data_IF_352858607485
#
_entry.id   IF_352858607485
#
_cell.length_a   1.000
_cell.length_b   1.000
_cell.length_c   1.000
_cell.angle_alpha   90.00
_cell.angle_beta   90.00
_cell.angle_gamma   90.00
#
_symmetry.space_group_name_H-M   'P 1'
#
loop_
_entity.id
_entity.type
_entity.pdbx_description
1 polymer ?
#
# COMPACT_ATOMS: atom_id res chain seq x y z
N UNK A 1 -9.31 -6.31 16.68
CA UNK A 1 -7.94 -6.15 15.67
C UNK A 1 -8.74 -7.32 14.20
N UNK A 2 -7.73 -6.33 12.80
CA UNK A 2 -8.32 -7.34 11.73
C UNK A 2 -9.05 -7.26 10.55
N UNK A 3 -8.32 -7.00 8.99
CA UNK A 3 -9.25 -7.08 8.22
C UNK A 3 -10.34 -8.50 8.09
N UNK A 4 -10.95 -8.58 7.38
CA UNK A 4 -12.85 -9.22 7.35
C UNK A 4 -12.40 -10.71 8.04
N UNK A 5 -10.90 -11.20 7.90
CA UNK A 5 -10.83 -12.52 8.50
C UNK A 5 -10.62 -12.72 9.61
N UNK A 6 -10.24 -14.30 9.87
CA UNK A 6 -10.33 -14.42 11.17
C UNK A 6 -9.08 -14.24 12.30
N UNK A 7 -7.95 -13.84 11.58
CA UNK A 7 -6.67 -13.71 11.99
C UNK A 7 -6.62 -12.29 11.04
N UNK A 8 -6.11 -11.51 11.67
CA UNK A 8 -5.18 -10.39 10.84
C UNK A 8 -4.75 -9.61 11.93
N UNK A 9 -3.41 -9.92 11.93
CA UNK A 9 -2.24 -9.51 13.58
C UNK A 9 -1.74 -8.29 13.57
N UNK A 10 -2.10 -7.27 14.33
CA UNK A 10 -1.40 -5.99 14.40
C UNK A 10 -0.72 -5.94 15.36
N UNK A 11 0.52 -5.48 15.43
CA UNK A 11 1.43 -5.42 16.67
C UNK A 11 0.58 -5.46 18.14
N UNK A 12 0.40 -6.15 19.04
CA UNK A 12 -0.09 -6.09 20.52
C UNK A 12 0.62 -4.58 21.48
N UNK A 13 2.06 -4.87 21.18
CA UNK A 13 2.48 -3.66 22.09
C UNK A 13 3.66 -3.03 21.17
N UNK A 14 3.69 -1.76 22.10
CA UNK A 14 4.35 -0.78 21.63
C UNK A 14 5.80 -0.98 21.22
N UNK A 15 6.36 -2.49 21.64
CA UNK A 15 7.79 -2.67 21.16
C UNK A 15 7.80 -3.53 19.87
N UNK A 16 6.60 -4.35 19.37
CA UNK A 16 6.50 -4.85 18.61
C UNK A 16 6.47 -4.14 17.19
N UNK A 17 5.40 -2.75 17.42
CA UNK A 17 5.10 -1.53 16.93
C UNK A 17 6.42 -1.03 16.36
N UNK A 18 7.24 -0.72 17.17
CA UNK A 18 8.23 -0.06 17.28
C UNK A 18 9.44 -0.63 16.24
N UNK A 19 9.67 -1.98 16.44
CA UNK A 19 10.32 -3.25 15.85
C UNK A 19 9.93 -3.10 14.17
N UNK A 20 8.57 -3.41 13.92
CA UNK A 20 7.92 -3.78 12.64
C UNK A 20 7.94 -2.14 11.84
N UNK A 21 7.90 -0.87 12.75
CA UNK A 21 7.71 0.13 12.04
C UNK A 21 9.40 0.30 11.43
N UNK A 22 10.46 0.31 12.04
CA UNK A 22 11.89 0.85 12.17
C UNK A 22 12.67 -0.38 11.05
N UNK A 23 11.87 -1.69 11.13
CA UNK A 23 12.32 -2.51 9.62
C UNK A 23 11.69 -2.05 8.29
N UNK A 24 10.50 -1.35 8.41
CA UNK A 24 9.92 -1.36 7.56
C UNK A 24 10.65 0.31 6.93
N UNK A 25 10.37 1.04 7.36
CA UNK A 25 10.94 1.98 7.13
C UNK A 25 12.55 1.83 6.77
N UNK A 26 13.63 1.10 7.25
CA UNK A 26 15.21 1.30 7.14
C UNK A 26 14.94 -0.17 5.69
N UNK A 27 13.82 -0.64 5.43
CA UNK A 27 13.88 -0.99 4.17
C UNK A 27 13.26 -0.56 3.09
N UNK A 28 12.31 0.14 3.19
CA UNK A 28 11.74 1.17 2.37
C UNK A 28 12.32 2.58 2.03
N UNK A 29 13.13 3.28 2.91
CA UNK A 29 13.42 4.83 2.96
C UNK A 29 14.77 4.43 1.94
N UNK A 30 15.49 3.65 1.89
CA UNK A 30 16.79 3.13 0.58
C UNK A 30 16.36 3.43 -0.71
N UNK A 31 14.71 2.55 -0.87
CA UNK A 31 13.78 2.93 -2.40
C UNK A 31 13.29 4.04 -2.52
N UNK A 32 12.67 4.36 -1.62
CA UNK A 32 12.16 5.77 -1.82
C UNK A 32 12.83 6.66 -2.32
N UNK A 33 14.13 6.93 -1.45
CA UNK A 33 15.18 7.59 -1.65
C UNK A 33 16.00 7.37 -3.15
N UNK A 34 15.93 6.39 -3.83
CA UNK A 34 16.48 5.81 -5.17
C UNK A 34 15.26 6.69 -6.07
N UNK A 35 14.53 6.21 -5.80
CA UNK A 35 13.13 6.62 -6.17
C UNK A 35 13.30 8.53 -6.66
N UNK A 36 13.43 9.05 -5.72
CA UNK A 36 12.99 10.21 -5.48
C UNK A 36 14.41 10.88 -6.15
N UNK A 37 15.72 10.33 -6.07
CA UNK A 37 16.67 10.99 -6.14
C UNK A 37 17.45 10.53 -7.47
N UNK A 38 17.52 9.59 -8.00
CA UNK A 38 17.78 9.30 -9.13
C UNK A 38 17.24 10.09 -10.39
N UNK A 39 16.04 11.26 -10.10
CA UNK A 39 15.27 11.95 -11.15
C UNK A 39 16.37 13.00 -10.63
N UNK A 40 17.48 13.43 -9.54
CA UNK A 40 18.62 14.04 -9.82
C UNK A 40 19.82 13.95 -10.93
N UNK A 41 20.25 14.33 -11.94
CA UNK A 41 21.47 14.09 -12.72
C UNK A 41 22.44 14.47 -11.52
N UNK A 42 23.14 13.71 -11.19
CA UNK A 42 24.02 13.40 -9.96
C UNK A 42 24.58 12.62 -8.98
N UNK A 43 23.87 11.26 -9.42
CA UNK A 43 24.10 10.20 -7.99
C UNK A 43 24.98 9.55 -7.59
N UNK A 44 26.32 10.11 -7.16
CA UNK A 44 27.04 9.50 -6.68
C UNK A 44 27.78 9.77 -5.35
N UNK A 45 27.71 11.06 -4.81
CA UNK A 45 28.30 11.33 -4.04
C UNK A 45 27.39 10.59 -2.47
N UNK A 46 25.73 10.85 -2.43
CA UNK A 46 24.78 10.56 -1.50
C UNK A 46 24.68 9.43 -1.74
N UNK A 47 24.71 8.38 -2.63
CA UNK A 47 24.78 6.99 -2.61
C UNK A 47 25.32 6.41 -1.77
N UNK A 48 26.53 6.92 -1.60
CA UNK A 48 27.56 6.04 -0.88
C UNK A 48 27.14 6.37 0.75
N UNK A 49 26.93 7.71 0.89
CA UNK A 49 26.45 8.23 2.45
C UNK A 49 25.22 7.49 3.04
N UNK A 50 24.23 7.01 2.25
CA UNK A 50 23.04 6.14 2.52
C UNK A 50 23.53 4.68 2.76
N UNK A 51 24.21 4.11 1.98
CA UNK A 51 24.67 2.60 2.46
C UNK A 51 25.43 2.89 3.55
N UNK A 52 26.19 3.61 4.18
CA UNK A 52 26.86 3.83 5.31
C UNK A 52 26.41 4.19 6.24
N UNK A 53 25.18 5.02 6.63
CA UNK A 53 24.25 4.99 7.82
C UNK A 53 23.75 4.25 8.10
N UNK A 54 24.03 3.61 9.72
CA UNK A 54 22.76 2.87 10.48
C UNK A 54 21.34 3.39 9.95
N UNK A 55 20.75 2.35 10.05
CA UNK A 55 18.92 2.90 9.67
C UNK A 55 18.53 3.61 10.89
N UNK A 56 18.95 3.58 12.04
CA UNK A 56 18.52 4.31 13.15
C UNK A 56 19.42 5.54 13.05
N UNK A 57 20.57 5.96 12.23
CA UNK A 57 21.15 7.15 11.92
C UNK A 57 20.27 8.09 11.27
N UNK A 58 19.80 7.60 10.09
CA UNK A 58 18.76 7.50 8.77
C UNK A 58 17.86 8.24 9.60
N UNK A 59 17.15 7.49 10.31
CA UNK A 59 16.12 8.32 11.18
C UNK A 59 16.03 8.79 12.04
N UNK A 60 17.63 9.46 12.69
CA UNK A 60 17.73 10.70 13.56
C UNK A 60 17.92 12.00 12.89
N UNK A 61 18.93 11.55 11.64
CA UNK A 61 19.32 12.74 11.31
C UNK A 61 18.15 13.27 9.94
N UNK A 62 17.07 12.59 9.81
CA UNK A 62 15.69 13.32 8.78
C UNK A 62 14.58 13.79 9.89
N UNK A 63 14.95 13.65 11.67
CA UNK A 63 13.92 14.12 11.71
C UNK A 63 12.06 14.03 11.88
N UNK A 64 11.32 14.08 12.65
CA UNK A 64 10.03 13.75 12.22
C UNK A 64 9.61 13.84 11.29
N UNK A 65 9.74 14.97 10.27
CA UNK A 65 9.49 15.20 8.68
C UNK A 65 10.47 14.95 7.62
N UNK A 66 10.38 14.06 7.11
CA UNK A 66 11.03 13.35 6.21
C UNK A 66 11.27 13.77 4.64
N UNK A 67 9.47 14.30 4.70
CA UNK A 67 9.36 15.27 3.32
C UNK A 67 8.80 16.33 3.46
N UNK A 68 9.74 17.40 3.84
CA UNK A 68 8.53 18.47 4.30
C UNK A 68 7.98 19.51 3.54
N UNK A 69 8.32 19.21 2.20
CA UNK A 69 7.57 19.61 0.88
C UNK A 69 6.94 18.93 0.04
N UNK A 70 6.17 18.07 0.91
CA UNK A 70 4.97 17.13 0.66
C UNK A 70 4.49 17.37 1.33
N UNK A 71 2.92 17.54 0.95
CA UNK A 71 1.50 16.96 1.49
C UNK A 71 0.84 15.17 1.15
N UNK A 72 0.69 15.03 1.94
CA UNK A 72 0.10 13.96 1.42
C UNK A 72 -1.92 13.64 1.29
N UNK A 73 -1.97 12.32 0.27
CA UNK A 73 -3.47 12.25 0.51
C UNK A 73 -3.79 11.26 0.22
N UNK A 74 -4.30 10.57 1.35
CA UNK A 74 -4.68 9.07 1.43
C UNK A 74 -6.35 8.72 0.87
N UNK A 75 -6.12 7.86 0.06
CA UNK A 75 -7.40 7.27 0.04
C UNK A 75 -7.86 5.98 0.52
N UNK A 76 -7.83 6.68 1.78
CA UNK A 76 -8.46 5.71 2.79
C UNK A 76 -9.12 6.79 3.68
N UNK A 77 -9.84 5.69 5.33
CA UNK A 77 -10.08 6.30 6.10
C UNK A 77 -9.29 6.86 7.08
N UNK A 78 -9.03 8.00 8.16
CA UNK A 78 -8.39 9.04 8.26
C UNK A 78 -8.16 8.31 10.21
N UNK A 79 -8.63 7.38 10.59
CA UNK A 79 -8.07 6.46 11.48
C UNK A 79 -8.37 5.15 11.18
N UNK A 80 -8.09 4.22 12.40
CA UNK A 80 -8.39 2.50 12.55
C UNK A 80 -7.39 1.76 12.85
N UNK A 81 -7.84 0.91 12.96
CA UNK A 81 -6.70 -0.60 13.22
C UNK A 81 -6.96 -1.61 12.15
N UNK A 82 -6.46 -1.13 10.81
CA UNK A 82 -6.32 -1.92 9.59
C UNK A 82 -5.03 -2.03 8.58
N UNK A 83 -4.84 -2.37 8.26
CA UNK A 83 -3.46 -2.92 7.47
C UNK A 83 -3.25 -1.21 6.48
N UNK A 84 -4.32 -0.83 5.73
CA UNK A 84 -3.32 0.29 5.17
C UNK A 84 -3.67 1.55 6.35
N UNK A 85 -4.53 1.54 7.21
CA UNK A 85 -4.31 2.68 8.53
C UNK A 85 -3.15 2.44 9.01
N UNK A 86 -2.29 1.83 9.22
CA UNK A 86 -1.35 1.60 9.68
C UNK A 86 -0.47 2.23 9.17
N UNK A 87 0.03 1.80 7.88
CA UNK A 87 0.71 2.15 6.74
C UNK A 87 0.57 3.93 6.86
N UNK A 88 -0.99 4.28 6.89
CA UNK A 88 -0.87 5.72 6.96
C UNK A 88 -0.18 6.36 8.17
N UNK A 89 -0.42 5.68 9.14
CA UNK A 89 0.10 6.23 10.62
C UNK A 89 1.37 6.01 10.48
N UNK A 90 2.32 5.37 10.25
CA UNK A 90 3.93 5.34 9.61
C UNK A 90 4.34 6.25 8.85
N UNK A 91 3.09 6.61 7.93
CA UNK A 91 3.90 7.47 6.62
C UNK A 91 3.32 9.26 7.29
N UNK A 92 2.24 9.46 7.84
CA UNK A 92 1.58 10.56 8.10
C UNK A 92 2.71 11.54 8.67
N UNK A 93 3.19 11.45 9.75
CA UNK A 93 4.29 11.89 10.27
C UNK A 93 5.75 12.46 9.20
N UNK A 94 6.08 11.53 7.93
CA UNK A 94 6.98 11.70 7.50
C UNK A 94 6.80 13.56 6.67
N UNK A 95 5.32 14.03 6.55
CA UNK A 95 4.54 14.70 5.47
C UNK A 95 3.83 15.64 6.22
N UNK A 96 4.05 16.93 5.78
CA UNK A 96 3.97 18.30 5.74
C UNK A 96 2.68 18.27 6.45
N UNK A 97 1.61 17.92 5.50
CA UNK A 97 0.36 18.31 5.70
C UNK A 97 -0.24 16.66 5.21
N UNK A 98 -2.08 16.47 5.77
CA UNK A 98 -2.09 15.00 5.23
C UNK A 98 -3.95 15.12 5.20
N UNK A 99 -4.09 14.94 4.33
CA UNK A 99 -5.78 14.31 3.58
C UNK A 99 -6.01 12.98 3.77
N UNK A 100 -7.63 12.99 3.73
CA UNK A 100 -8.05 11.35 3.94
C UNK A 100 -9.15 11.77 2.90
N UNK A 101 -9.28 10.60 2.18
CA UNK A 101 -11.18 10.52 1.19
C UNK A 101 -11.97 10.46 2.23
N UNK A 102 -11.85 9.42 3.44
CA UNK A 102 -13.29 9.23 4.26
C UNK A 102 -12.55 10.07 5.44
N UNK A 103 -13.14 10.80 6.28
CA UNK A 103 -13.04 11.87 7.47
C UNK A 103 -13.69 10.82 8.75
N UNK A 104 -13.80 9.57 8.74
CA UNK A 104 -14.50 8.82 9.83
C UNK A 104 -13.23 7.65 10.02
N UNK A 105 -13.15 7.08 11.38
CA UNK A 105 -12.70 5.93 11.30
C UNK A 105 -13.18 4.67 11.12
N UNK A 106 -12.52 3.70 10.62
CA UNK A 106 -13.06 2.27 10.36
C UNK A 106 -12.64 1.55 11.22
N UNK A 107 -13.33 0.76 11.55
CA UNK A 107 -12.79 -0.31 12.25
C UNK A 107 -13.42 -1.96 11.90
N UNK A 108 -12.61 -2.64 12.21
CA UNK A 108 -12.53 -4.23 11.92
C UNK A 108 -14.02 -4.89 12.04
N UNK A 109 -14.69 -4.63 13.22
CA UNK A 109 -15.89 -4.84 13.60
C UNK A 109 -16.79 -4.24 12.46
N UNK A 110 -16.83 -3.29 12.10
CA UNK A 110 -17.83 -2.33 11.07
C UNK A 110 -17.56 -3.21 9.80
N UNK A 111 -16.55 -3.58 9.11
CA UNK A 111 -16.29 -4.11 7.76
C UNK A 111 -16.50 -5.69 8.21
N UNK A 112 -15.95 -6.59 9.10
CA UNK A 112 -16.93 -7.87 9.31
C UNK A 112 -18.35 -7.99 9.57
N UNK A 113 -18.79 -7.22 10.08
CA UNK A 113 -20.46 -6.91 10.43
C UNK A 113 -20.75 -6.51 8.93
N UNK A 114 -20.27 -5.49 8.11
CA UNK A 114 -20.32 -5.36 6.54
C UNK A 114 -20.78 -7.08 5.71
N UNK A 115 -19.46 -7.81 6.39
CA UNK A 115 -19.59 -9.01 5.49
C UNK A 115 -20.45 -10.00 5.61
N UNK A 116 -20.86 -10.28 6.99
CA UNK A 116 -21.18 -11.19 7.79
C UNK A 116 -22.64 -11.05 7.95
N UNK A 117 -23.20 -9.92 7.76
CA UNK A 117 -24.17 -9.12 8.20
C UNK A 117 -24.31 -8.60 9.91
N UNK A 118 -24.69 -7.95 10.13
CA UNK A 118 -24.43 -7.06 11.50
C UNK A 118 -25.44 -7.77 12.16
N UNK A 119 -25.46 -8.08 13.29
CA UNK A 119 -26.30 -8.80 14.33
C UNK A 119 -26.85 -8.29 15.75
N UNK A 120 -26.13 -6.66 15.58
CA UNK A 120 -26.88 -5.91 16.86
C UNK A 120 -27.30 -4.58 16.25
N UNK A 121 -28.00 -3.79 17.14
CA UNK A 121 -28.05 -2.29 16.43
C UNK A 121 -26.79 -1.54 16.38
N UNK A 122 -25.98 -1.74 17.01
CA UNK A 122 -24.79 -1.18 16.65
C UNK A 122 -23.73 -1.63 15.79
N UNK A 123 -24.54 -2.42 15.18
CA UNK A 123 -23.57 -3.20 14.48
C UNK A 123 -23.80 -2.92 12.71
N UNK A 124 -25.39 -2.64 13.39
CA UNK A 124 -26.11 -1.99 12.24
C UNK A 124 -25.80 -0.38 11.99
N UNK A 125 -25.93 0.41 12.68
CA UNK A 125 -25.18 1.67 12.63
C UNK A 125 -23.85 2.21 12.32
N UNK A 126 -23.02 1.00 12.75
CA UNK A 126 -21.76 1.35 12.10
C UNK A 126 -21.61 0.55 10.79
N UNK A 127 -22.31 -0.24 10.28
CA UNK A 127 -22.58 -0.39 8.79
C UNK A 127 -23.35 0.23 8.12
N UNK A 128 -23.64 0.88 8.12
CA UNK A 128 -24.96 1.89 7.63
C UNK A 128 -24.14 3.58 7.34
N UNK A 129 -23.50 3.80 8.15
CA UNK A 129 -22.23 4.64 8.61
C UNK A 129 -21.16 4.63 7.61
N UNK A 130 -20.91 3.43 7.33
CA UNK A 130 -19.66 2.88 6.41
C UNK A 130 -20.12 2.98 4.71
N UNK A 131 -21.86 2.40 4.62
CA UNK A 131 -22.17 1.90 3.24
C UNK A 131 -22.53 3.78 2.89
N UNK A 132 -22.93 4.75 3.72
CA UNK A 132 -23.24 5.97 3.50
C UNK A 132 -22.07 6.91 3.14
N UNK A 133 -20.69 6.57 3.60
CA UNK A 133 -19.61 7.37 3.15
C UNK A 133 -19.23 6.85 1.98
N UNK A 134 -19.21 5.66 1.49
CA UNK A 134 -18.98 4.81 0.50
C UNK A 134 -19.41 4.86 -0.73
N UNK A 135 -20.60 4.77 -0.42
CA UNK A 135 -21.79 4.97 -1.69
C UNK A 135 -22.20 6.93 -1.77
N UNK A 136 -23.24 6.46 -1.41
CA UNK A 136 -24.32 8.87 -1.07
C UNK A 136 -23.29 9.37 -1.01
N UNK A 137 -22.16 9.53 0.11
CA UNK A 137 -21.00 11.21 0.19
C UNK A 137 -19.85 10.52 -0.95
N UNK A 138 -19.81 9.32 -1.99
CA UNK A 138 -18.44 8.88 -2.38
C UNK A 138 -17.57 10.07 -3.03
N UNK A 139 -18.94 10.59 -3.97
CA UNK A 139 -18.65 11.69 -5.12
C UNK A 139 -18.33 12.68 -4.07
N UNK A 140 -18.69 13.67 -3.22
CA UNK A 140 -18.56 14.33 -2.49
C UNK A 140 -17.03 14.59 -1.28
N UNK A 141 -17.02 13.40 -1.15
CA UNK A 141 -15.81 12.71 -0.42
C UNK A 141 -14.23 13.27 -1.30
N UNK A 142 -14.43 12.13 -2.49
CA UNK A 142 -13.13 12.92 -3.74
C UNK A 142 -13.43 14.38 -3.87
N UNK A 143 -14.35 14.95 -4.36
CA UNK A 143 -14.13 16.20 -4.44
C UNK A 143 -13.61 17.31 -3.58
N UNK A 144 -13.93 17.14 -1.97
CA UNK A 144 -13.26 17.85 -1.06
C UNK A 144 -12.30 17.83 -0.55
N UNK A 145 -11.77 15.79 -1.39
CA UNK A 145 -9.89 15.36 -0.86
C UNK A 145 -9.12 16.68 -2.09
N UNK A 146 -9.70 16.19 -3.56
CA UNK A 146 -9.40 17.05 -4.67
C UNK A 146 -9.03 18.37 -4.44
N UNK A 147 -10.09 19.53 -3.50
CA UNK A 147 -9.77 20.85 -3.56
C UNK A 147 -8.37 20.68 -2.58
N UNK A 148 -8.55 20.32 -1.81
CA UNK A 148 -7.89 20.05 -0.52
C UNK A 148 -6.51 19.60 -1.64
N UNK A 149 -6.07 18.63 -2.67
CA UNK A 149 -4.92 18.72 -3.13
C UNK A 149 -4.47 19.88 -4.08
N UNK A 150 -5.75 20.24 -4.81
CA UNK A 150 -4.95 21.68 -5.84
C UNK A 150 -4.78 22.66 -5.15
N UNK A 151 -5.55 23.37 -3.63
CA UNK A 151 -5.18 24.02 -2.92
C UNK A 151 -3.80 24.19 -2.05
N UNK A 152 -3.12 22.60 -2.06
CA UNK A 152 -1.63 22.31 -1.10
C UNK A 152 -0.84 22.56 -3.16
N UNK A 153 -1.19 21.96 -3.84
CA UNK A 153 -0.17 22.19 -5.12
C UNK A 153 -0.26 23.47 -6.01
N UNK A 154 -0.86 24.16 -5.25
CA UNK A 154 -1.29 25.66 -5.12
C UNK A 154 -0.46 26.24 -4.86
N UNK A 155 -0.13 26.16 -3.31
CA UNK A 155 0.66 26.77 -2.40
C UNK A 155 2.66 26.41 -3.33
N UNK A 156 2.71 25.35 -4.10
CA UNK A 156 3.52 25.06 -4.73
C UNK A 156 4.27 23.31 -3.46
N UNK A 157 3.64 22.69 -2.82
CA UNK A 157 4.11 21.72 -2.32
C UNK A 157 3.19 20.79 -3.12
N UNK A 158 4.40 19.44 -3.06
CA UNK A 158 4.56 18.30 -4.04
C UNK A 158 3.56 17.21 -3.12
N UNK A 159 2.60 16.81 -4.07
CA UNK A 159 1.43 15.53 -3.48
C UNK A 159 2.46 14.08 -3.47
N UNK A 160 1.89 13.64 -2.82
CA UNK A 160 2.16 11.79 -2.57
C UNK A 160 0.54 11.69 -2.29
N UNK A 161 0.35 10.24 -3.21
CA UNK A 161 -0.88 9.94 -2.84
C UNK A 161 -0.55 8.17 -3.02
N UNK A 162 -1.79 7.80 -1.78
CA UNK A 162 -1.41 6.49 -1.35
C UNK A 162 -2.87 6.02 -1.30
N UNK A 163 -3.36 4.59 -1.86
CA UNK A 163 -4.47 4.48 -2.06
C UNK A 163 -4.51 2.56 -2.21
N UNK A 164 -5.92 1.84 -3.05
CA UNK A 164 -6.20 1.17 -3.50
C UNK A 164 -5.89 0.93 -5.10
N UNK A 165 -5.64 0.63 -6.37
CA UNK A 165 -5.98 0.95 -7.63
C UNK A 165 -7.16 1.07 -7.32
N UNK A 166 -8.57 0.61 -7.47
CA UNK A 166 -9.92 0.86 -7.58
C UNK A 166 -10.29 2.32 -7.07
N UNK A 167 -9.53 2.82 -5.91
CA UNK A 167 -9.52 4.47 -5.46
C UNK A 167 -8.98 5.09 -6.80
N UNK A 168 -7.91 5.12 -7.06
CA UNK A 168 -6.96 5.52 -7.74
C UNK A 168 -7.86 5.72 -9.30
N UNK A 169 -8.51 5.10 -9.75
CA UNK A 169 -9.53 4.92 -10.80
C UNK A 169 -10.74 5.84 -10.46
N UNK A 170 -11.30 5.71 -9.42
CA UNK A 170 -12.55 5.95 -8.71
C UNK A 170 -12.18 7.89 -9.37
N UNK A 171 -10.99 8.20 -8.22
CA UNK A 171 -10.30 9.52 -8.37
C UNK A 171 -10.22 10.28 -9.83
N UNK A 172 -9.25 9.25 -10.69
CA UNK A 172 -9.84 10.01 -12.03
C UNK A 172 -10.91 9.82 -12.94
N UNK A 173 -11.33 9.14 -12.41
CA UNK A 173 -12.60 8.78 -13.23
C UNK A 173 -14.26 10.35 -13.02
N UNK A 174 -13.75 10.26 -11.54
CA UNK A 174 -14.25 11.71 -11.23
C UNK A 174 -13.42 13.05 -11.79
N UNK A 175 -12.28 13.23 -11.50
CA UNK A 175 -11.80 14.44 -12.19
C UNK A 175 -12.28 14.37 -13.78
N UNK A 176 -12.19 13.48 -14.24
CA UNK A 176 -12.62 13.44 -15.58
C UNK A 176 -13.92 13.65 -15.82
N UNK A 177 -14.95 13.42 -14.81
CA UNK A 177 -16.33 13.59 -14.95
C UNK A 177 -16.52 15.17 -14.50
N UNK A 178 -15.96 15.37 -13.78
CA UNK A 178 -15.69 17.09 -13.28
C UNK A 178 -15.30 17.85 -14.22
N UNK A 179 -14.63 17.41 -15.64
CA UNK A 179 -13.66 18.28 -16.70
C UNK A 179 -12.55 19.30 -15.55
N UNK A 180 -12.02 17.94 -14.67
CA UNK A 180 -10.99 18.50 -14.53
C UNK A 180 -9.68 17.58 -14.39
N UNK A 181 -8.75 18.17 -14.27
CA UNK A 181 -7.22 17.85 -14.39
C UNK A 181 -6.58 18.39 -13.06
N UNK A 182 -5.67 17.27 -12.48
CA UNK A 182 -4.67 18.25 -11.56
C UNK A 182 -2.98 17.91 -12.22
N UNK A 183 -2.43 19.44 -12.76
CA UNK A 183 -1.21 19.41 -13.03
C UNK A 183 -0.17 19.13 -11.25
N UNK A 184 -0.19 18.16 -11.13
CA UNK A 184 0.42 18.41 -9.90
C UNK A 184 2.07 18.57 -9.99
N UNK A 185 3.09 19.48 -9.40
CA UNK A 185 3.96 20.12 -9.95
C UNK A 185 4.85 18.78 -9.31
N UNK A 186 6.18 18.91 -9.90
CA UNK A 186 7.62 18.80 -9.75
C UNK A 186 7.49 17.04 -9.86
N UNK A 187 8.11 16.19 -8.38
CA UNK A 187 8.63 14.85 -8.13
C UNK A 187 7.06 14.18 -7.19
N UNK A 188 5.64 14.83 -7.47
CA UNK A 188 4.97 13.86 -7.27
C UNK A 188 4.17 12.79 -7.17
N UNK A 189 4.07 11.63 -6.40
CA UNK A 189 4.34 10.38 -6.47
C UNK A 189 3.28 9.97 -6.29
N UNK A 190 2.69 8.76 -6.80
CA UNK A 190 1.43 7.43 -6.12
C UNK A 190 2.33 5.96 -5.56
N UNK A 191 1.69 5.70 -4.71
CA UNK A 191 1.67 4.55 -4.27
C UNK A 191 0.42 3.63 -4.35
N UNK A 192 -0.09 2.58 -5.09
CA UNK A 192 -1.22 2.08 -5.28
C UNK A 192 -0.34 0.97 -4.34
N UNK A 193 -1.44 0.39 -3.27
CA UNK A 193 -1.45 -0.63 -2.47
C UNK A 193 -2.99 -1.73 -2.29
N UNK A 194 -2.77 -3.03 -2.07
CA UNK A 194 -3.59 -3.75 -2.24
C UNK A 194 -4.70 -3.95 -3.19
N UNK A 195 -6.10 -4.52 -3.42
CA UNK A 195 -7.03 -4.32 -4.62
C UNK A 195 -6.79 -4.52 -5.26
N UNK A 196 -5.82 -4.82 -6.00
CA UNK A 196 -5.33 -5.54 -7.62
C UNK A 196 -6.40 -7.01 -7.51
N UNK A 197 -6.59 -7.63 -6.66
CA UNK A 197 -6.77 -8.81 -6.22
C UNK A 197 -8.71 -9.52 -6.60
N UNK A 198 -8.78 -8.01 -5.84
CA UNK A 198 -10.34 -7.86 -5.72
C UNK A 198 -11.22 -7.60 -7.08
N UNK A 199 -10.59 -6.56 -7.74
CA UNK A 199 -10.78 -6.08 -8.90
C UNK A 199 -11.63 -6.77 -9.98
N UNK A 200 -12.49 -7.86 -9.72
CA UNK A 200 -12.82 -8.85 -10.63
C UNK A 200 -14.08 -8.41 -11.46
N UNK A 201 -14.48 -7.49 -10.79
CA UNK A 201 -15.96 -6.33 -11.69
C UNK A 201 -15.85 -5.61 -12.81
N UNK A 202 -14.69 -5.16 -11.81
CA UNK A 202 -14.25 -3.74 -13.66
C UNK A 202 -12.53 -4.01 -13.82
N UNK A 203 -12.14 -5.39 -14.45
CA UNK A 203 -10.54 -5.31 -14.20
C UNK A 203 -9.70 -4.67 -15.25
N UNK A 204 -9.37 -3.32 -14.54
CA UNK A 204 -8.36 -2.35 -15.11
C UNK A 204 -6.97 -3.14 -15.12
N UNK A 205 -6.10 -2.85 -16.01
CA UNK A 205 -4.84 -3.17 -16.90
C UNK A 205 -4.29 -2.29 -15.51
N UNK A 206 -3.20 -2.57 -15.19
CA UNK A 206 -1.89 -1.40 -14.54
C UNK A 206 -1.39 -0.34 -15.65
N UNK A 207 -1.86 -0.26 -16.95
CA UNK A 207 -0.70 0.07 -17.87
C UNK A 207 -1.86 0.97 -18.31
N UNK A 208 -3.58 0.68 -18.14
CA UNK A 208 -4.20 1.60 -18.08
C UNK A 208 -4.55 2.70 -17.29
N UNK A 209 -4.31 2.48 -16.21
CA UNK A 209 -5.03 3.19 -14.80
C UNK A 209 -3.41 4.02 -14.16
N UNK A 210 -2.17 3.50 -14.75
CA UNK A 210 -0.93 4.66 -15.17
C UNK A 210 -1.04 5.24 -15.62
N UNK A 211 -1.47 5.42 -17.19
CA UNK A 211 -1.94 6.47 -17.84
C UNK A 211 -2.87 6.84 -17.85
N UNK A 212 -4.08 6.72 -16.86
CA UNK A 212 -5.11 7.09 -16.19
C UNK A 212 -4.35 8.58 -15.40
N UNK A 213 -3.40 8.05 -14.64
CA UNK A 213 -3.18 9.15 -13.67
C UNK A 213 -2.23 10.15 -14.21
N UNK A 214 -1.69 9.44 -14.99
CA UNK A 214 -0.69 10.44 -15.91
C UNK A 214 -1.28 11.09 -16.33
N UNK A 215 -2.28 11.30 -16.91
CA UNK A 215 -3.37 12.11 -17.69
C UNK A 215 -4.33 12.90 -16.93
N UNK A 216 -4.40 12.31 -16.02
CA UNK A 216 -5.24 12.93 -14.80
C UNK A 216 -5.12 14.16 -13.52
N UNK A 217 -3.83 13.54 -13.13
CA UNK A 217 -3.00 13.99 -12.04
C UNK A 217 -1.33 14.51 -12.43
N UNK A 218 -0.38 14.50 -13.80
CA UNK A 218 0.55 14.65 -13.83
C UNK A 218 1.35 13.98 -13.10
N UNK A 219 1.34 12.54 -13.48
CA UNK A 219 2.29 11.85 -12.56
C UNK A 219 2.95 11.09 -13.43
N UNK A 220 4.03 11.08 -13.70
CA UNK A 220 4.87 10.39 -14.57
C UNK A 220 5.04 8.73 -14.20
N UNK A 221 4.37 7.72 -15.38
CA UNK A 221 4.35 6.40 -14.42
C UNK A 221 5.59 5.93 -13.75
N UNK A 222 7.08 6.61 -13.66
CA UNK A 222 8.17 5.54 -13.15
C UNK A 222 7.79 6.27 -11.52
N UNK A 223 7.05 7.24 -11.40
CA UNK A 223 6.57 7.90 -10.09
C UNK A 223 5.32 7.23 -9.58
N UNK A 224 4.83 6.04 -10.31
CA UNK A 224 3.67 5.47 -9.88
C UNK A 224 4.13 4.11 -9.18
N UNK A 225 4.17 4.09 -8.11
CA UNK A 225 4.72 2.94 -7.16
C UNK A 225 3.73 1.86 -6.54
N UNK A 226 4.00 0.68 -6.94
CA UNK A 226 3.29 -0.05 -6.63
C UNK A 226 4.24 -1.29 -5.09
N UNK A 227 3.29 -1.16 -4.34
CA UNK A 227 3.15 -2.13 -2.93
C UNK A 227 2.91 -3.42 -2.72
N UNK A 228 3.35 -4.10 -2.40
CA UNK A 228 2.91 -5.34 -2.12
C UNK A 228 3.26 -5.86 -1.01
N UNK A 229 1.88 -6.08 0.29
CA UNK A 229 1.72 -7.01 1.50
C UNK A 229 0.81 -7.37 1.95
N UNK A 230 0.58 -7.77 2.78
CA UNK A 230 -0.57 -8.16 3.65
C UNK A 230 -0.56 -7.93 5.76
N UNK A 231 -1.52 -7.85 6.11
CA UNK A 231 -1.66 -7.31 8.11
C UNK A 231 -0.60 -8.32 8.39
N UNK A 232 -0.68 -9.91 7.76
CA UNK A 232 0.28 -10.27 8.68
C UNK A 232 2.21 -10.62 8.49
N UNK A 233 2.08 -9.88 7.26
CA UNK A 233 3.87 -9.69 7.28
C UNK A 233 3.87 -8.18 7.40
N UNK A 234 5.80 -7.87 8.57
CA UNK A 234 6.16 -7.20 8.78
C UNK A 234 6.20 -6.05 7.29
N UNK A 235 6.60 -6.84 6.40
CA UNK A 235 7.54 -5.67 5.50
C UNK A 235 5.98 -5.45 3.98
N UNK A 236 6.13 -4.16 3.30
CA UNK A 236 5.58 -3.72 2.23
C UNK A 236 6.99 -3.82 1.39
N UNK A 237 6.68 -5.14 0.70
CA UNK A 237 7.91 -5.06 -0.55
C UNK A 237 6.90 -3.77 -1.92
N UNK A 238 7.84 -3.29 -2.57
CA UNK A 238 7.86 -2.10 -3.30
C UNK A 238 7.98 -2.61 -4.76
N UNK A 239 7.51 -2.77 -5.95
CA UNK A 239 7.84 -3.05 -7.26
C UNK A 239 8.87 -1.92 -7.86
N UNK A 240 10.05 -3.30 -8.32
CA UNK A 240 11.16 -2.07 -8.82
C UNK A 240 11.03 -1.76 -10.37
N UNK A 241 11.63 -1.02 -10.87
CA UNK A 241 11.64 -0.42 -12.32
C UNK A 241 11.43 -1.82 -13.58
N UNK A 242 11.72 -2.90 -12.99
CA UNK A 242 11.81 -4.46 -14.21
C UNK A 242 10.58 -5.31 -13.54
N UNK A 243 9.75 -4.14 -12.64
CA UNK A 243 8.32 -5.38 -12.62
C UNK A 243 8.67 -6.39 -11.32
N UNK A 244 9.52 -6.19 -10.75
CA UNK A 244 9.86 -7.49 -9.45
C UNK A 244 9.53 -7.11 -8.40
N UNK A 245 8.94 -7.50 -7.36
CA UNK A 245 8.36 -7.18 -5.76
C UNK A 245 9.40 -8.11 -4.77
N UNK A 246 10.54 -7.36 -4.37
CA UNK A 246 11.76 -8.21 -4.04
C UNK A 246 11.60 -7.94 -2.51
N UNK A 247 11.53 -9.36 -1.96
CA UNK A 247 11.09 -10.25 -0.81
C UNK A 247 12.57 -9.83 0.13
N UNK A 248 12.29 -8.89 1.17
CA UNK A 248 13.73 -8.63 2.29
C UNK A 248 13.84 -9.85 2.67
N UNK A 249 15.15 -9.60 3.34
CA UNK A 249 15.99 -11.09 4.00
C UNK A 249 15.34 -10.94 5.63
N UNK A 250 14.40 -10.65 5.71
CA UNK A 250 13.71 -10.53 7.09
C UNK A 250 11.97 -11.65 6.83
N UNK A 251 12.30 -11.85 5.67
CA UNK A 251 11.31 -12.51 5.00
C UNK A 251 11.77 -14.12 4.62
N UNK A 252 11.66 -14.95 5.02
CA UNK A 252 11.86 -16.54 4.06
C UNK A 252 10.48 -16.73 3.33
N UNK A 253 10.93 -16.70 2.41
CA UNK A 253 10.10 -17.30 1.30
C UNK A 253 9.33 -18.47 0.80
N UNK A 254 8.32 -19.02 0.65
CA UNK A 254 7.94 -20.69 0.13
C UNK A 254 7.09 -20.32 -0.88
N UNK A 255 7.10 -21.54 -1.61
CA UNK A 255 6.22 -21.73 -2.77
C UNK A 255 5.67 -22.94 -2.52
N UNK A 256 4.46 -23.61 -2.13
CA UNK A 256 3.97 -24.98 -2.46
C UNK A 256 3.11 -25.48 -3.26
N UNK A 257 2.87 -26.73 -4.03
CA UNK A 257 2.22 -26.89 -4.64
C UNK A 257 0.83 -27.56 -4.56
N UNK A 258 0.30 -27.41 -5.54
CA UNK A 258 -1.12 -28.23 -4.81
C UNK A 258 -1.55 -29.09 -3.74
N UNK A 259 -0.87 -29.96 -3.12
CA UNK A 259 -0.88 -30.49 -2.24
C UNK A 259 0.16 -29.69 -0.70
N UNK A 260 0.28 -28.95 -1.00
CA UNK A 260 0.84 -27.81 0.09
C UNK A 260 1.91 -28.72 0.57
N UNK A 261 2.93 -29.00 -0.34
CA UNK A 261 4.28 -29.75 -0.10
C UNK A 261 5.10 -28.24 -0.97
N UNK A 262 6.06 -28.26 0.13
CA UNK A 262 7.17 -27.01 -0.20
C UNK A 262 7.93 -27.05 -1.40
N UNK A 263 8.33 -26.31 -2.46
CA UNK A 263 8.53 -26.58 -3.69
C UNK A 263 10.38 -26.13 -3.41
N UNK A 264 11.41 -26.31 -3.98
CA UNK A 264 12.40 -26.14 -4.23
C UNK A 264 13.09 -25.46 -5.84
N UNK A 265 13.77 -25.01 -5.72
CA UNK A 265 14.29 -24.25 -7.31
C UNK A 265 14.57 -22.51 -7.30
N UNK A 266 14.71 -21.91 -8.04
CA UNK A 266 14.49 -20.19 -8.43
C UNK A 266 13.77 -20.08 -9.34
N UNK A 267 12.80 -20.86 -9.57
CA UNK A 267 11.71 -19.79 -10.82
C UNK A 267 10.41 -20.81 -10.35
N UNK A 268 9.80 -20.59 -9.45
CA UNK A 268 8.51 -21.73 -8.97
C UNK A 268 7.09 -21.02 -9.28
N UNK A 269 5.87 -21.70 -9.46
CA UNK A 269 4.95 -21.34 -9.54
C UNK A 269 3.80 -21.55 -8.41
N UNK A 270 3.50 -21.21 -7.83
CA UNK A 270 2.54 -22.07 -6.82
C UNK A 270 1.83 -21.34 -5.62
N UNK A 271 2.06 -21.84 -4.39
CA UNK A 271 1.20 -20.89 -3.79
C UNK A 271 1.67 -20.77 -2.64
N UNK A 272 1.81 -19.10 -2.27
CA UNK A 272 2.74 -18.42 -1.73
C UNK A 272 2.81 -17.64 -0.09
N UNK A 273 3.57 -19.36 0.77
CA UNK A 273 3.99 -18.81 2.13
C UNK A 273 4.98 -17.88 2.36
N UNK A 274 5.11 -17.72 3.63
CA UNK A 274 6.62 -17.09 4.33
C UNK A 274 6.48 -17.42 5.54
N UNK A 275 7.76 -17.39 6.41
CA UNK A 275 7.87 -16.90 7.26
C UNK A 275 8.91 -15.39 7.60
N UNK A 276 8.01 -14.92 8.74
CA UNK A 276 8.49 -13.50 9.00
C UNK A 276 9.41 -13.45 10.51
N UNK A 277 10.47 -13.27 10.12
CA UNK A 277 11.70 -13.06 11.49
C UNK A 277 11.52 -11.77 12.66
N UNK A 278 10.56 -11.29 12.22
CA UNK A 278 9.81 -9.88 12.48
C UNK A 278 8.35 -10.11 13.43
N UNK A 279 7.43 -11.17 13.12
CA UNK A 279 6.38 -11.47 13.76
C UNK A 279 6.68 -11.94 15.30
N UNK A 280 6.49 -10.97 16.06
CA UNK A 280 6.79 -11.37 17.77
C UNK A 280 5.64 -11.22 18.21
N UNK A 281 4.48 -10.97 17.91
CA UNK A 281 3.34 -10.80 18.18
C UNK A 281 2.44 -12.14 17.59
N UNK A 282 2.32 -13.13 17.14
CA UNK A 282 1.71 -13.71 16.39
C UNK A 282 2.70 -15.01 15.71
N UNK A 283 2.08 -15.58 15.14
CA UNK A 283 3.17 -16.80 14.23
C UNK A 283 3.69 -16.35 13.29
N UNK A 284 4.90 -16.16 12.92
CA UNK A 284 5.25 -15.57 11.77
C UNK A 284 5.10 -16.28 10.60
N UNK A 285 4.92 -17.41 10.54
CA UNK A 285 5.01 -18.38 9.57
C UNK A 285 3.31 -18.61 8.99
N UNK A 286 2.83 -18.31 7.64
CA UNK A 286 1.88 -18.44 7.37
C UNK A 286 1.65 -18.76 5.52
N UNK A 287 0.97 -19.89 5.16
CA UNK A 287 0.37 -20.21 3.71
C UNK A 287 -0.49 -18.74 3.27
N UNK A 288 -0.25 -17.88 2.66
CA UNK A 288 -1.39 -16.96 1.90
C UNK A 288 -2.54 -17.75 1.33
N UNK A 289 -3.05 -16.98 0.51
CA UNK A 289 -4.14 -17.56 -0.36
C UNK A 289 -3.35 -16.85 -1.42
N UNK A 290 -2.13 -16.31 -1.76
CA UNK A 290 -2.27 -15.37 -3.00
C UNK A 290 -1.39 -16.78 -4.08
N UNK A 291 -1.32 -16.86 -5.00
CA UNK A 291 -0.95 -17.54 -6.25
C UNK A 291 0.17 -16.97 -6.87
N UNK A 292 1.33 -17.53 -6.78
CA UNK A 292 2.53 -16.22 -7.63
C UNK A 292 3.89 -16.93 -7.94
N UNK A 293 4.45 -16.37 -8.88
CA UNK A 293 5.30 -16.77 -9.91
C UNK A 293 6.55 -15.88 -9.43
N UNK A 294 7.34 -16.21 -8.50
CA UNK A 294 8.60 -16.03 -7.87
C UNK A 294 10.07 -16.89 -8.13
N UNK A 295 10.56 -15.67 -8.50
CA UNK A 295 12.16 -16.03 -8.91
C UNK A 295 13.20 -16.04 -7.99
N UNK A 296 14.24 -16.61 -7.94
CA UNK A 296 15.13 -16.66 -7.30
C UNK A 296 16.29 -16.25 -7.97
N UNK A 297 17.13 -14.72 -8.12
CA UNK A 297 17.98 -14.36 -9.21
C UNK A 297 18.55 -12.69 -9.36
N UNK A 298 19.48 -12.68 -9.52
CA UNK A 298 19.65 -11.13 -9.53
C UNK A 298 18.86 -9.95 -10.54
N UNK A 299 18.71 -9.00 -10.36
CA UNK A 299 17.84 -8.34 -10.91
C UNK A 299 18.71 -7.19 -11.20
N UNK A 300 18.26 -6.51 -12.85
CA UNK A 300 19.02 -5.70 -13.33
C UNK A 300 18.64 -4.13 -12.22
N UNK A 301 17.69 -3.95 -11.25
CA UNK A 301 18.04 -3.41 -10.49
C UNK A 301 19.10 -2.52 -9.50
N UNK A 302 19.67 -3.66 -9.56
CA UNK A 302 20.98 -3.66 -8.51
C UNK A 302 20.80 -4.80 -7.11
N UNK A 303 19.54 -5.54 -7.13
CA UNK A 303 18.97 -6.52 -6.19
C UNK A 303 19.06 -8.19 -6.62
N UNK A 304 19.45 -8.65 -5.56
CA UNK A 304 19.47 -10.29 -5.85
C UNK A 304 18.70 -10.58 -5.02
N UNK A 305 18.75 -12.19 -5.01
CA UNK A 305 17.72 -12.84 -3.69
C UNK A 305 16.06 -13.07 -4.04
N UNK A 306 15.39 -13.54 -3.54
CA UNK A 306 14.05 -14.01 -3.93
C UNK A 306 13.11 -12.90 -4.59
N UNK A 307 12.40 -12.74 -5.61
CA UNK A 307 11.48 -11.91 -6.11
C UNK A 307 9.99 -12.16 -6.79
N UNK A 308 8.75 -11.30 -6.35
CA UNK A 308 7.92 -12.17 -7.21
C UNK A 308 7.69 -11.66 -8.20
N UNK A 309 7.53 -12.22 -9.51
CA UNK A 309 7.08 -11.18 -10.84
C UNK A 309 5.52 -10.90 -11.14
N UNK A 310 4.67 -11.85 -10.61
CA UNK A 310 3.53 -12.41 -10.62
C UNK A 310 2.85 -12.66 -9.55
N UNK A 311 1.44 -11.96 -9.03
CA UNK A 311 0.60 -12.22 -8.09
C UNK A 311 -0.92 -12.44 -8.38
N UNK A 312 -1.46 -13.41 -8.31
CA UNK A 312 -2.77 -14.31 -7.78
C UNK A 312 -3.61 -14.09 -7.39
N UNK A 313 -4.38 -14.60 -6.54
CA UNK A 313 -5.09 -15.76 -5.85
C UNK A 313 -5.51 -17.24 -6.44
N UNK A 314 -5.51 -18.14 -5.51
CA UNK A 314 -5.60 -19.46 -5.17
C UNK A 314 -7.34 -19.12 -5.62
N UNK A 315 -7.88 -20.06 -6.57
CA UNK A 315 -9.03 -20.67 -7.05
C UNK A 315 -9.97 -20.87 -5.58
N UNK A 316 -11.33 -19.94 -5.48
CA UNK A 316 -12.13 -20.26 -4.66
C UNK A 316 -11.66 -19.53 -2.90
N UNK A 317 -10.49 -18.62 -3.38
CA UNK A 317 -10.29 -17.62 -2.11
C UNK A 317 -11.14 -16.54 -1.63
N UNK A 318 -11.18 -16.91 -0.17
CA UNK A 318 -12.30 -15.30 -0.04
C UNK A 318 -11.60 -14.04 -0.50
N UNK A 319 -12.47 -13.05 -0.58
CA UNK A 319 -12.09 -11.71 -0.48
C UNK A 319 -11.99 -11.30 0.60
N UNK A 320 -10.79 -10.98 1.05
CA UNK A 320 -9.84 -10.43 2.31
C UNK A 320 -9.28 -8.99 1.74
N UNK A 321 -9.25 -8.18 3.04
CA UNK A 321 -8.51 -7.06 3.11
C UNK A 321 -9.25 -6.03 2.99
N UNK A 322 -9.07 -5.01 4.10
CA UNK A 322 -9.70 -3.20 3.84
C UNK A 322 -9.88 -3.36 2.34
N UNK A 323 -8.91 -2.80 1.58
CA UNK A 323 -9.10 -2.56 -0.04
C UNK A 323 -9.78 -3.31 -0.85
N UNK A 324 -9.82 -4.98 -0.74
CA UNK A 324 -10.85 -5.88 -1.06
C UNK A 324 -12.10 -5.60 -0.94
N UNK A 325 -12.54 -5.83 0.37
CA UNK A 325 -13.72 -5.57 0.63
C UNK A 325 -14.89 -4.57 0.22
N UNK A 326 -13.69 -2.95 0.11
CA UNK A 326 -14.18 -2.10 -0.33
C UNK A 326 -14.58 -1.90 -1.59
N UNK A 327 -13.28 -2.09 -2.65
CA UNK A 327 -13.26 -2.39 -3.90
C UNK A 327 -14.65 -4.13 -4.86
N UNK A 328 -15.54 -4.73 -3.51
CA UNK A 328 -16.82 -5.09 -3.99
C UNK A 328 -17.52 -4.74 -3.64
N UNK A 329 -17.76 -3.38 -3.05
CA UNK A 329 -18.56 -1.92 -3.30
C UNK A 329 -18.98 -1.08 -4.26
N UNK A 330 -17.87 -1.02 -4.86
CA UNK A 330 -17.67 0.32 -5.85
C UNK A 330 -17.93 -0.60 -7.07
N UNK A 331 -19.10 -0.67 -6.97
CA UNK A 331 -20.29 -1.03 -8.52
C UNK A 331 -21.22 -0.15 -8.76
#
# INVERSE_FOLDING_TARGET
>A
SGTSGAFSFVPRDKEDWELSRKANIAYLAPLLANIIMNTRAGGNIMNAFVKFMPASGLLKATGKKMLPGYDAAFLGFKSGRMGNQALIEEFAPLFNDHYFLYDIEISGSALRSLRRGARSESERDAVEVLIDQMTAKLEGNYLRLIDKIEKSNGKGQKIFIFGAPFQFKELCEILLADNRKLDLKGKSFALMGGGWKSFAGQAISRDLLVNMIGETLNIKPEMVLEGYSMTETSALTLRCRYGRFHIPPIIEPLVFDKDLTPMEGDDLWGAFGFMDALATSHPGFLISNDYVHMVNNDCKCGLGGPAILEIGRLPGSEVKGCGGIMGSFSA
#
